data_IF_098181235359
#
_entry.id   IF_098181235359
#
_cell.length_a   1.000
_cell.length_b   1.000
_cell.length_c   1.000
_cell.angle_alpha   90.00
_cell.angle_beta   90.00
_cell.angle_gamma   90.00
#
_symmetry.space_group_name_H-M   'P 1'
#
loop_
_entity.id
_entity.type
_entity.pdbx_description
1 polymer ?
#
# COMPACT_ATOMS: atom_id res chain seq x y z
N UNK A 1 26.59 -8.78 -10.73
CA UNK A 1 25.59 -8.78 -11.40
C UNK A 1 24.08 -8.39 -9.54
N UNK A 2 24.80 -9.29 -8.65
CA UNK A 2 23.89 -9.16 -7.25
C UNK A 2 23.79 -7.72 -6.50
N UNK A 3 25.32 -6.77 -6.41
CA UNK A 3 24.75 -6.00 -5.58
C UNK A 3 24.47 -4.38 -6.51
N UNK A 4 24.10 -4.68 -7.99
CA UNK A 4 23.10 -4.07 -8.25
C UNK A 4 21.54 -4.42 -8.16
N UNK A 5 21.39 -5.50 -8.29
CA UNK A 5 19.73 -6.09 -7.62
C UNK A 5 19.81 -5.58 -6.31
N UNK A 6 20.44 -5.71 -5.21
CA UNK A 6 20.51 -4.75 -4.19
C UNK A 6 20.32 -3.52 -4.08
N UNK A 7 20.94 -2.50 -4.49
CA UNK A 7 20.96 -1.32 -4.56
C UNK A 7 19.71 -1.12 -5.31
N UNK A 8 19.03 -1.62 -6.50
CA UNK A 8 18.02 -1.21 -6.74
C UNK A 8 16.52 -1.52 -6.13
N UNK A 9 16.42 -2.74 -5.49
CA UNK A 9 15.88 -3.53 -4.34
C UNK A 9 15.54 -2.30 -3.31
N UNK A 10 16.67 -2.13 -2.83
CA UNK A 10 16.50 -1.13 -1.92
C UNK A 10 16.03 0.37 -2.14
N UNK A 11 16.26 0.90 -3.51
CA UNK A 11 15.75 2.36 -4.41
C UNK A 11 14.24 1.49 -4.16
N UNK A 12 13.71 0.68 -4.46
CA UNK A 12 12.46 0.63 -4.79
C UNK A 12 11.91 0.45 -3.31
N UNK A 13 12.28 -0.34 -1.83
CA UNK A 13 11.78 -0.53 -0.85
C UNK A 13 12.01 1.04 -0.42
N UNK A 14 13.16 2.15 -0.29
CA UNK A 14 13.15 3.29 0.17
C UNK A 14 11.78 4.36 -0.89
N UNK A 15 11.66 4.13 -1.82
CA UNK A 15 10.72 4.96 -2.78
C UNK A 15 9.22 4.93 -1.78
N UNK A 16 8.84 3.92 -1.93
CA UNK A 16 7.84 3.82 -0.96
C UNK A 16 7.59 4.07 0.28
N UNK A 17 8.80 3.87 1.36
CA UNK A 17 8.80 4.86 1.93
C UNK A 17 8.70 6.29 2.64
N UNK A 18 9.33 6.52 1.65
CA UNK A 18 9.98 8.14 1.29
C UNK A 18 8.64 8.69 0.73
N UNK A 19 7.85 8.11 -0.24
CA UNK A 19 6.09 8.41 -0.84
C UNK A 19 5.30 8.46 0.26
N UNK A 20 5.34 7.26 1.07
CA UNK A 20 4.48 7.04 2.36
C UNK A 20 4.45 8.09 3.04
N UNK A 21 5.45 8.83 3.56
CA UNK A 21 6.07 9.34 4.61
C UNK A 21 5.94 10.62 4.07
N UNK A 22 6.37 11.29 2.87
CA UNK A 22 5.57 12.48 2.03
C UNK A 22 4.16 12.38 2.13
N UNK A 23 3.35 11.66 1.62
CA UNK A 23 1.81 11.67 1.69
C UNK A 23 1.42 11.67 3.13
N UNK A 24 1.86 11.24 4.09
CA UNK A 24 1.06 11.31 5.43
C UNK A 24 1.62 12.68 6.51
N UNK A 25 3.26 13.48 5.61
CA UNK A 25 3.16 14.72 6.29
C UNK A 25 2.63 15.84 5.48
N UNK A 26 2.14 15.36 4.41
CA UNK A 26 1.07 16.49 3.71
C UNK A 26 -0.52 16.42 4.09
N UNK A 27 -0.85 15.34 4.70
CA UNK A 27 -2.39 15.17 5.34
C UNK A 27 -2.01 16.05 6.68
N UNK A 28 -1.05 15.40 7.27
CA UNK A 28 -0.86 15.80 8.38
C UNK A 28 -1.07 18.04 8.56
N UNK A 29 -0.34 18.39 7.43
CA UNK A 29 0.01 19.54 6.83
C UNK A 29 -1.26 20.64 7.02
N UNK A 30 -2.31 19.63 6.56
CA UNK A 30 -3.80 20.24 5.73
C UNK A 30 -5.09 19.86 7.31
N UNK A 31 -4.85 18.72 7.76
CA UNK A 31 -6.11 18.22 8.37
C UNK A 31 -5.65 19.11 9.26
N UNK A 32 -4.41 18.70 10.09
CA UNK A 32 -4.16 19.29 11.60
C UNK A 32 -4.41 18.18 12.49
N UNK A 33 -4.20 16.94 12.01
CA UNK A 33 -4.24 15.27 12.71
C UNK A 33 -3.55 14.54 12.20
N UNK A 34 -2.89 13.31 12.50
CA UNK A 34 -1.97 12.33 12.41
C UNK A 34 -3.15 11.44 11.42
N UNK A 35 -3.22 10.97 10.29
CA UNK A 35 -4.05 9.71 9.97
C UNK A 35 -3.06 8.63 9.69
N UNK A 36 -3.60 7.56 10.91
CA UNK A 36 -2.94 6.61 10.93
C UNK A 36 -3.53 5.57 9.34
N UNK A 37 -4.70 5.72 9.08
CA UNK A 37 -4.97 4.86 7.97
C UNK A 37 -4.52 5.24 6.36
N UNK A 38 -3.51 6.15 6.53
CA UNK A 38 -2.54 6.13 5.36
C UNK A 38 -2.08 5.32 4.61
N UNK A 39 -1.58 4.59 5.64
CA UNK A 39 -0.73 3.28 4.89
C UNK A 39 -1.69 2.34 4.80
N UNK A 40 -3.17 2.16 5.56
CA UNK A 40 -3.81 1.16 4.26
C UNK A 40 -4.70 1.46 3.33
N UNK A 41 -4.85 2.95 3.18
CA UNK A 41 -5.42 3.84 1.78
C UNK A 41 -4.57 3.26 0.95
N UNK A 42 -2.86 3.76 1.20
CA UNK A 42 -1.98 2.79 -0.09
C UNK A 42 -2.26 1.85 -0.65
N UNK A 43 -2.55 0.72 0.60
CA UNK A 43 -2.64 -0.78 0.34
C UNK A 43 -3.63 -0.79 -0.61
N UNK A 44 -4.65 -0.15 -0.48
CA UNK A 44 -6.22 -0.59 -1.00
C UNK A 44 -5.44 -0.24 -2.80
N UNK A 45 -4.84 0.95 -3.19
CA UNK A 45 -4.49 1.55 -4.26
C UNK A 45 -3.57 0.83 -5.04
N UNK A 46 -2.84 0.46 -4.18
CA UNK A 46 -1.24 -0.89 -4.71
C UNK A 46 -2.42 -2.24 -5.40
N UNK A 47 -3.01 -2.64 -4.26
CA UNK A 47 -3.84 -4.04 -4.15
C UNK A 47 -4.95 -3.81 -5.80
N UNK A 48 -5.72 -2.46 -5.82
CA UNK A 48 -6.43 -2.27 -6.91
C UNK A 48 -5.79 -2.15 -8.38
N UNK A 49 -4.30 -1.85 -8.04
CA UNK A 49 -3.32 -1.88 -9.26
C UNK A 49 -2.82 -3.03 -9.85
N UNK A 50 -2.54 -4.22 -8.58
CA UNK A 50 -1.95 -5.78 -8.72
C UNK A 50 -3.70 -5.51 -9.26
N UNK A 51 -4.28 -6.19 -8.96
CA UNK A 51 -5.61 -6.66 -9.70
C UNK A 51 -6.39 -6.41 -11.06
N UNK A 52 -6.07 -4.75 -11.29
CA UNK A 52 -6.25 -4.11 -12.78
C UNK A 52 -5.30 -5.17 -13.44
N UNK A 53 -3.85 -4.88 -13.00
CA UNK A 53 -2.71 -5.51 -13.71
C UNK A 53 -3.11 -7.04 -14.64
N UNK A 54 -3.46 -7.67 -13.40
CA UNK A 54 -3.63 -9.13 -13.52
C UNK A 54 -4.71 -9.60 -14.40
N UNK A 55 -6.11 -8.38 -14.43
CA UNK A 55 -7.05 -8.72 -15.43
C UNK A 55 -6.70 -7.99 -17.04
N UNK A 56 -5.88 -7.05 -16.83
CA UNK A 56 -5.59 -6.81 -18.39
C UNK A 56 -4.73 -7.20 -19.00
N UNK A 57 -3.58 -7.68 -17.94
CA UNK A 57 -2.33 -8.24 -18.61
C UNK A 57 -1.69 -7.25 -19.16
N UNK A 58 -1.11 -7.36 -20.65
CA UNK A 58 0.40 -7.20 -21.38
C UNK A 58 -0.44 -6.37 -22.64
N UNK A 59 -1.54 -5.53 -22.00
CA UNK A 59 -2.29 -5.34 -23.41
C UNK A 59 -1.48 -4.75 -24.52
N UNK A 60 -1.73 -5.18 -25.99
CA UNK A 60 -0.95 -4.40 -27.17
C UNK A 60 0.04 -3.98 -27.70
N UNK A 61 1.20 -3.50 -26.25
CA UNK A 61 2.31 -3.35 -26.51
C UNK A 61 3.24 -2.98 -25.07
N UNK A 62 4.38 -2.05 -25.57
CA UNK A 62 5.00 -2.03 -24.33
C UNK A 62 5.80 -0.35 -24.09
N UNK A 63 5.63 0.14 -23.05
CA UNK A 63 6.09 1.86 -23.15
C UNK A 63 7.47 1.28 -22.25
N UNK A 64 8.70 2.29 -22.08
CA UNK A 64 9.75 2.05 -21.71
C UNK A 64 10.20 0.48 -21.14
N UNK A 65 9.68 -0.60 -21.44
CA UNK A 65 10.05 -1.48 -21.34
C UNK A 65 9.32 -2.72 -20.70
N UNK A 66 7.90 -1.69 -20.19
CA UNK A 66 6.64 -1.72 -19.53
C UNK A 66 5.85 -2.08 -20.27
N UNK A 67 5.15 -3.33 -19.57
CA UNK A 67 3.48 -3.59 -20.85
C UNK A 67 2.44 -2.28 -20.38
N UNK A 68 1.84 -1.83 -21.58
CA UNK A 68 0.90 -0.78 -21.74
C UNK A 68 0.03 -0.89 -20.53
N UNK A 69 -0.72 -2.45 -20.12
CA UNK A 69 -1.94 -2.49 -18.89
C UNK A 69 -1.08 -1.96 -18.16
N UNK A 70 0.30 -2.30 -17.61
CA UNK A 70 0.65 -1.40 -16.02
C UNK A 70 0.07 -0.19 -15.78
N UNK A 71 0.80 0.87 -17.17
CA UNK A 71 0.22 2.22 -17.15
C UNK A 71 -1.33 2.23 -16.52
N UNK A 72 -1.89 1.55 -17.28
CA UNK A 72 -3.18 1.56 -16.50
C UNK A 72 -3.80 1.17 -15.46
N UNK A 73 -3.33 0.03 -15.22
CA UNK A 73 -3.37 -0.30 -13.58
C UNK A 73 -2.73 0.73 -12.71
N UNK A 74 -1.59 1.24 -13.02
CA UNK A 74 -1.22 2.71 -12.00
C UNK A 74 -2.01 3.41 -11.93
N UNK A 75 -2.73 4.21 -13.34
CA UNK A 75 -3.71 5.47 -13.06
C UNK A 75 -5.06 4.60 -11.92
N UNK A 76 -5.18 3.57 -12.43
CA UNK A 76 -6.81 2.80 -11.69
C UNK A 76 -6.43 3.08 -10.66
N UNK A 77 -5.36 2.02 -9.72
CA UNK A 77 -4.70 2.25 -8.51
C UNK A 77 -4.90 3.63 -7.93
N UNK A 78 -4.28 4.45 -8.28
CA UNK A 78 -4.11 6.30 -7.83
C UNK A 78 -5.25 6.58 -7.87
N UNK A 79 -6.53 6.43 -8.53
CA UNK A 79 -8.05 6.59 -8.77
C UNK A 79 -8.45 6.05 -7.34
N UNK A 80 -8.42 4.92 -7.26
CA UNK A 80 -9.21 4.02 -6.50
C UNK A 80 -8.51 4.65 -5.40
N UNK A 81 -7.54 4.77 -5.04
CA UNK A 81 -7.06 5.18 -3.67
C UNK A 81 -7.92 6.69 -3.36
N UNK A 82 -7.60 7.61 -3.96
CA UNK A 82 -8.45 9.15 -4.49
C UNK A 82 -9.64 9.22 -3.85
N UNK A 83 -10.42 8.18 -4.82
CA UNK A 83 -11.74 7.81 -4.29
C UNK A 83 -12.03 7.41 -2.87
N UNK A 84 -11.05 6.33 -2.03
CA UNK A 84 -11.39 6.46 -0.75
C UNK A 84 -11.09 7.12 -0.31
N UNK A 85 -9.79 8.16 -0.52
CA UNK A 85 -9.38 9.07 0.86
C UNK A 85 -10.59 9.88 0.13
N UNK A 86 -11.70 10.65 -0.69
CA UNK A 86 -12.15 11.38 -0.73
C UNK A 86 -13.52 11.15 -0.04
N UNK A 87 -13.65 9.50 0.01
CA UNK A 87 -15.39 9.30 0.59
C UNK A 87 -15.07 9.30 1.89
N UNK A 88 -14.16 8.86 2.09
CA UNK A 88 -13.58 8.40 4.09
C UNK A 88 -13.82 9.93 3.91
N UNK A 89 -12.83 11.35 3.83
CA UNK A 89 -12.71 12.30 4.10
C UNK A 89 -14.34 13.04 4.95
N UNK A 90 -15.23 12.37 3.19
CA UNK A 90 -16.65 13.17 3.24
C UNK A 90 -17.58 12.89 4.30
N UNK A 91 -17.34 11.33 4.49
CA UNK A 91 -18.41 10.64 4.97
C UNK A 91 -18.14 10.41 6.56
N UNK A 92 -16.97 10.55 6.65
CA UNK A 92 -16.01 10.17 8.54
C UNK A 92 -15.76 11.21 9.05
N UNK A 93 -14.58 11.77 8.27
CA UNK A 93 -13.78 13.39 8.92
C UNK A 93 -14.43 14.18 8.61
N UNK A 94 -15.19 14.87 7.77
CA UNK A 94 -15.75 16.22 7.89
C UNK A 94 -16.92 16.26 8.71
N UNK A 95 -17.62 15.20 8.52
CA UNK A 95 -19.30 15.41 9.47
C UNK A 95 -18.48 15.26 11.26
N UNK A 96 -17.54 14.80 11.70
CA UNK A 96 -17.05 14.62 12.86
C UNK A 96 -16.40 16.07 13.89
N UNK A 97 -17.00 16.85 13.85
CA UNK A 97 -16.50 18.15 14.43
C UNK A 97 -15.95 17.38 15.93
N UNK A 98 -15.04 16.88 16.35
CA UNK A 98 -14.19 16.62 17.65
C UNK A 98 -12.81 17.14 17.41
N UNK A 99 -12.00 16.78 18.26
CA UNK A 99 -10.50 17.26 18.57
C UNK A 99 -9.93 16.95 18.08
N UNK A 100 -8.37 17.28 17.47
CA UNK A 100 -7.59 16.33 16.77
C UNK A 100 -7.09 14.79 17.09
N UNK A 101 -7.22 14.54 18.22
CA UNK A 101 -7.14 13.34 19.23
C UNK A 101 -8.26 12.34 18.79
N UNK A 102 -9.50 12.92 18.78
CA UNK A 102 -10.33 12.13 18.78
C UNK A 102 -10.27 11.89 16.93
N UNK A 103 -10.02 12.42 15.95
CA UNK A 103 -9.79 12.22 14.57
C UNK A 103 -8.48 11.40 14.58
N UNK A 104 -7.59 11.29 15.44
CA UNK A 104 -6.71 10.45 15.57
C UNK A 104 -6.64 9.26 15.76
N UNK A 105 -7.98 8.67 16.76
CA UNK A 105 -8.46 7.51 17.38
C UNK A 105 -9.07 6.70 16.06
N UNK A 106 -10.03 7.73 15.95
CA UNK A 106 -11.14 7.42 14.42
C UNK A 106 -10.14 7.49 13.03
N UNK A 107 -9.18 7.61 12.98
CA UNK A 107 -8.72 7.03 11.59
C UNK A 107 -7.59 6.24 12.14
N UNK A 108 -7.21 4.93 13.59
CA UNK A 108 -7.15 4.27 13.47
C UNK A 108 -8.06 2.80 13.26
N UNK A 109 -9.77 4.01 13.83
CA UNK A 109 -10.68 3.03 13.77
C UNK A 109 -11.22 2.43 12.11
N UNK A 110 -10.42 3.51 11.33
CA UNK A 110 -10.51 3.68 9.92
C UNK A 110 -9.68 2.27 9.54
N UNK A 111 -9.02 2.55 9.66
CA UNK A 111 -6.99 1.61 9.38
C UNK A 111 -7.65 0.18 9.70
N UNK A 112 -8.74 -0.23 10.41
CA UNK A 112 -8.80 -1.55 11.02
C UNK A 112 -10.13 -1.96 9.70
N UNK A 113 -10.98 -0.91 9.48
CA UNK A 113 -12.24 -1.31 8.58
C UNK A 113 -11.14 -1.45 7.20
N UNK A 114 -10.19 -0.78 6.89
CA UNK A 114 -9.64 -0.90 5.14
C UNK A 114 -9.11 -2.01 5.56
N UNK A 115 -8.05 -2.70 6.48
CA UNK A 115 -7.26 -3.72 6.53
C UNK A 115 -8.44 -4.96 7.02
N UNK A 116 -9.47 -4.85 7.59
CA UNK A 116 -10.35 -6.45 7.32
C UNK A 116 -11.11 -6.07 6.03
N UNK A 117 -11.68 -5.49 5.19
CA UNK A 117 -11.86 -5.27 3.95
C UNK A 117 -10.79 -5.66 3.29
N UNK A 118 -9.58 -5.71 3.10
CA UNK A 118 -8.75 -6.01 2.42
C UNK A 118 -8.57 -7.45 1.93
N UNK A 119 -8.36 -8.09 3.65
CA UNK A 119 -8.19 -9.43 4.22
C UNK A 119 -9.52 -10.31 4.03
N UNK A 120 -10.67 -9.70 3.87
CA UNK A 120 -11.89 -10.47 3.31
C UNK A 120 -11.52 -10.99 2.05
N UNK A 121 -10.77 -10.23 1.15
CA UNK A 121 -10.76 -10.18 -0.08
C UNK A 121 -9.46 -11.09 -0.76
N UNK A 122 -8.58 -11.01 -0.05
CA UNK A 122 -7.09 -11.32 -0.14
C UNK A 122 -6.85 -12.54 0.51
N UNK A 123 -7.05 -12.78 1.58
CA UNK A 123 -6.97 -13.52 3.14
C UNK A 123 -5.72 -12.65 3.80
N UNK A 124 -5.49 -13.81 4.78
CA UNK A 124 -4.73 -13.22 5.53
C UNK A 124 -3.67 -14.02 6.11
N UNK A 125 -3.86 -15.34 5.32
CA UNK A 125 -3.14 -16.75 5.73
C UNK A 125 -1.57 -16.73 5.91
N UNK A 126 -1.15 -17.27 6.81
CA UNK A 126 0.37 -16.91 6.29
C UNK A 126 0.76 -18.45 5.09
N UNK A 127 1.02 -18.07 4.49
CA UNK A 127 2.09 -19.09 3.68
C UNK A 127 2.87 -19.81 4.73
N UNK A 128 2.82 -20.87 4.75
CA UNK A 128 4.14 -22.13 5.74
C UNK A 128 4.78 -22.88 3.93
N UNK A 129 5.71 -22.47 3.66
CA UNK A 129 6.67 -22.89 3.02
C UNK A 129 7.63 -23.76 3.58
N UNK A 130 7.35 -25.33 3.42
CA UNK A 130 7.96 -26.55 3.69
C UNK A 130 9.00 -26.49 3.67
N UNK A 131 9.64 -25.94 3.59
CA UNK A 131 11.40 -25.76 3.62
C UNK A 131 12.11 -26.81 4.88
N UNK A 132 12.99 -27.45 4.21
CA UNK A 132 13.83 -28.63 4.78
C UNK A 132 14.50 -27.89 5.98
N UNK A 133 14.50 -27.72 7.06
CA UNK A 133 15.55 -26.65 8.20
C UNK A 133 17.08 -27.59 7.76
N UNK A 134 17.39 -26.65 7.04
CA UNK A 134 19.21 -26.93 6.73
C UNK A 134 19.92 -27.34 8.71
N UNK A 135 20.54 -28.24 8.22
CA UNK A 135 21.53 -28.84 8.87
C UNK A 135 22.29 -27.66 9.82
N UNK A 136 22.32 -27.09 11.03
CA UNK A 136 23.78 -26.34 11.26
C UNK A 136 25.07 -26.81 10.93
N UNK A 137 25.04 -25.77 10.43
CA UNK A 137 26.80 -25.56 9.76
C UNK A 137 28.08 -25.97 11.03
N UNK A 138 28.08 -27.91 10.61
CA UNK A 138 29.08 -28.11 11.08
C UNK A 138 30.26 -27.68 11.70
N UNK A 139 30.69 -26.28 10.86
CA UNK A 139 32.57 -25.38 10.97
C UNK A 139 31.64 -24.78 11.98
N UNK A 140 31.08 -24.60 12.68
CA UNK A 140 30.96 -23.24 14.10
C UNK A 140 30.41 -24.37 15.44
N UNK A 141 31.13 -25.38 15.24
CA UNK A 141 30.89 -26.00 16.63
C UNK A 141 32.33 -26.65 16.92
#
# INVERSE_FOLDING_TARGET
MTVLGYLANGLVFSSILVLGSIGLSLVYSIAHFANFAHGDTMTIGAYTALVTFGAIGGLGGAVLGLPFGFFVALVVGIAAAAVVAVVTERLIYEPLEIDSIGLLITSIGIAFVYRALIQIRFGSDFTRFDIQPLRPIESLV
#
